data_IF_010066742756
#
_entry.id   IF_010066742756
#
_cell.length_a   1.000
_cell.length_b   1.000
_cell.length_c   1.000
_cell.angle_alpha   90.00
_cell.angle_beta   90.00
_cell.angle_gamma   90.00
#
_symmetry.space_group_name_H-M   'P 1'
#
loop_
_entity.id
_entity.type
_entity.pdbx_description
1 polymer ?
#
# COMPACT_ATOMS: atom_id res chain seq x y z
N UNK A 1 12.06 -27.51 -28.22
CA UNK A 1 13.45 -27.00 -28.06
C UNK A 1 13.43 -27.12 -26.34
N UNK A 2 14.55 -26.60 -25.62
CA UNK A 2 14.17 -27.06 -24.46
C UNK A 2 14.63 -25.12 -23.99
N UNK A 3 13.48 -24.63 -24.56
CA UNK A 3 13.47 -23.03 -24.47
C UNK A 3 12.18 -22.48 -24.09
N UNK A 4 11.05 -23.71 -24.46
CA UNK A 4 9.60 -22.84 -24.23
C UNK A 4 9.37 -23.22 -22.78
N UNK A 5 10.01 -22.84 -21.62
CA UNK A 5 9.87 -23.11 -20.03
C UNK A 5 9.72 -21.78 -19.35
N UNK A 6 8.60 -21.23 -19.09
CA UNK A 6 8.59 -20.60 -18.28
C UNK A 6 8.66 -18.73 -18.25
N UNK A 7 7.78 -18.42 -19.21
CA UNK A 7 7.18 -17.10 -19.17
C UNK A 7 6.59 -16.56 -18.12
N UNK A 8 7.18 -16.40 -16.65
CA UNK A 8 6.59 -15.58 -15.51
C UNK A 8 6.29 -14.58 -15.65
N UNK A 9 4.89 -14.21 -15.73
CA UNK A 9 4.25 -12.85 -15.98
C UNK A 9 5.30 -12.05 -14.72
N UNK A 10 6.01 -10.91 -14.88
CA UNK A 10 6.92 -10.18 -13.92
C UNK A 10 5.44 -9.38 -13.43
N UNK A 11 5.57 -9.67 -12.42
CA UNK A 11 3.95 -8.43 -11.33
C UNK A 11 5.30 -7.46 -10.62
N UNK A 12 5.00 -6.23 -11.12
CA UNK A 12 5.90 -5.14 -10.83
C UNK A 12 4.66 -4.49 -9.27
N UNK A 13 5.76 -4.09 -8.23
CA UNK A 13 4.84 -3.43 -6.76
C UNK A 13 5.76 -2.22 -6.72
N UNK A 14 5.41 -0.77 -6.84
CA UNK A 14 5.00 -0.05 -6.41
C UNK A 14 4.49 0.79 -4.85
N UNK A 15 5.27 1.15 -4.24
CA UNK A 15 4.55 1.79 -3.03
C UNK A 15 5.26 3.28 -3.07
N UNK A 16 4.10 4.61 -2.95
CA UNK A 16 3.98 5.43 -2.73
C UNK A 16 4.16 6.25 -1.56
N UNK A 17 4.55 6.68 -0.68
CA UNK A 17 4.31 7.28 0.43
C UNK A 17 3.95 8.84 0.20
N UNK A 18 3.01 9.30 0.54
CA UNK A 18 2.52 10.82 0.61
C UNK A 18 2.87 11.65 1.73
N UNK A 19 3.57 11.91 2.66
CA UNK A 19 3.72 12.38 3.75
C UNK A 19 3.56 14.11 3.97
N UNK A 20 3.41 14.49 5.25
CA UNK A 20 2.93 16.11 4.80
C UNK A 20 2.13 16.47 6.54
N UNK A 21 2.16 17.86 6.04
CA UNK A 21 1.05 17.79 7.35
C UNK A 21 -0.10 17.82 7.60
N UNK A 22 -1.41 17.99 8.85
CA UNK A 22 -2.62 17.43 9.04
C UNK A 22 -3.13 18.59 7.85
N UNK A 23 -4.43 18.28 7.70
CA UNK A 23 -5.21 18.99 6.37
C UNK A 23 -4.47 19.84 5.75
N UNK A 24 -3.05 19.45 4.99
CA UNK A 24 -2.40 20.32 3.70
C UNK A 24 -2.86 19.11 2.18
N UNK A 25 -4.32 18.45 2.20
CA UNK A 25 -4.86 17.54 1.03
C UNK A 25 -4.31 16.14 1.16
N UNK A 26 -3.33 15.52 1.39
CA UNK A 26 -2.47 14.13 1.14
C UNK A 26 -3.86 13.12 1.06
N UNK A 27 -5.04 13.20 1.84
CA UNK A 27 -5.79 12.19 1.07
C UNK A 27 -6.39 12.29 0.38
N UNK A 28 -7.48 13.70 -0.01
CA UNK A 28 -7.73 14.07 -1.19
C UNK A 28 -6.82 14.25 -2.39
N UNK A 29 -5.18 14.18 -2.33
CA UNK A 29 -4.22 13.88 -3.56
C UNK A 29 -4.10 12.27 -3.66
N UNK A 30 -4.24 11.38 -2.78
CA UNK A 30 -4.15 10.13 -3.23
C UNK A 30 -5.14 9.40 -3.23
N UNK A 31 -6.95 10.24 -2.99
CA UNK A 31 -7.73 9.47 -3.57
C UNK A 31 -7.91 10.08 -5.21
N UNK A 32 -7.60 10.85 -5.40
CA UNK A 32 -7.33 11.62 -6.84
C UNK A 32 -6.49 10.77 -7.81
N UNK A 33 -5.57 10.20 -6.96
CA UNK A 33 -4.31 9.66 -7.37
C UNK A 33 -4.68 8.17 -8.18
N UNK A 34 -5.72 7.37 -7.21
CA UNK A 34 -6.18 6.29 -6.89
C UNK A 34 -7.24 6.23 -8.32
N UNK A 35 -7.82 7.01 -8.44
CA UNK A 35 -8.93 7.31 -9.46
C UNK A 35 -8.18 7.33 -11.06
N UNK A 36 -6.85 7.69 -11.39
CA UNK A 36 -5.99 8.19 -12.21
C UNK A 36 -5.43 6.87 -12.39
N UNK A 37 -4.45 6.13 -11.50
CA UNK A 37 -3.75 5.50 -11.61
C UNK A 37 -4.10 3.41 -11.83
N UNK A 38 -3.50 2.79 -12.28
CA UNK A 38 -4.48 1.67 -12.51
C UNK A 38 -3.88 0.62 -11.66
N UNK A 39 -4.38 -0.25 -11.31
CA UNK A 39 -4.44 -1.06 -9.83
C UNK A 39 -3.78 -0.32 -8.50
N UNK A 40 -4.54 0.78 -8.29
CA UNK A 40 -3.62 1.31 -7.40
C UNK A 40 -4.76 1.33 -6.18
N UNK A 41 -4.43 0.70 -4.59
CA UNK A 41 -4.60 1.30 -3.59
C UNK A 41 -4.34 2.32 -2.95
N UNK A 42 -4.95 2.87 -1.48
CA UNK A 42 -4.52 3.83 -0.82
C UNK A 42 -4.76 3.22 0.75
N UNK A 43 -3.65 3.32 2.02
CA UNK A 43 -3.99 3.21 3.13
C UNK A 43 -3.39 4.83 3.85
N UNK A 44 -4.34 5.07 4.71
CA UNK A 44 -4.40 6.11 5.84
C UNK A 44 -3.26 5.57 6.88
N UNK A 45 -2.72 6.20 7.18
CA UNK A 45 -2.11 6.03 8.74
C UNK A 45 -2.73 6.67 9.94
N UNK A 46 -3.50 7.46 9.17
CA UNK A 46 -4.97 7.52 11.07
C UNK A 46 -6.21 6.60 11.24
N UNK A 47 -5.89 5.67 10.26
CA UNK A 47 -6.25 4.12 10.27
C UNK A 47 -5.64 3.11 11.56
N UNK A 48 -4.66 3.65 11.67
CA UNK A 48 -3.49 3.13 12.65
C UNK A 48 -3.32 3.63 14.07
N UNK A 49 -4.30 4.35 14.19
CA UNK A 49 -4.25 5.15 15.62
C UNK A 49 -5.00 4.62 16.89
N UNK A 50 -4.04 4.51 18.10
CA UNK A 50 -4.45 3.43 18.71
C UNK A 50 -5.96 4.29 19.50
N UNK A 51 -6.53 3.16 20.20
CA UNK A 51 -8.10 3.75 20.88
C UNK A 51 -7.64 4.90 22.10
N UNK A 52 -8.44 5.61 22.08
CA UNK A 52 -8.34 7.12 23.13
C UNK A 52 -7.74 6.85 24.49
N UNK A 53 -7.95 5.60 25.00
CA UNK A 53 -7.66 5.13 26.23
C UNK A 53 -6.29 4.19 25.91
N UNK A 54 -5.39 4.74 25.29
CA UNK A 54 -3.96 4.13 25.01
C UNK A 54 -3.27 5.16 24.81
N UNK A 55 -3.90 6.39 24.25
CA UNK A 55 -2.81 7.45 24.19
C UNK A 55 -2.85 8.22 25.07
N UNK A 56 -1.46 8.62 25.37
CA UNK A 56 -0.96 9.29 26.52
C UNK A 56 -1.83 10.49 26.53
N UNK A 57 -1.45 11.34 27.45
CA UNK A 57 -2.08 12.72 28.12
C UNK A 57 -1.25 13.37 28.50
N UNK A 58 -0.93 14.53 27.74
CA UNK A 58 0.38 15.72 28.35
C UNK A 58 -0.14 16.15 29.84
N UNK A 59 1.21 16.88 30.34
CA UNK A 59 0.73 17.56 31.62
C UNK A 59 -0.46 18.79 31.85
N UNK A 60 -0.97 19.35 30.59
CA UNK A 60 -1.89 20.01 30.47
C UNK A 60 -3.28 19.46 29.77
N UNK A 61 -3.41 18.23 30.10
CA UNK A 61 -4.78 17.07 30.07
C UNK A 61 -4.91 16.57 28.32
N UNK A 62 -4.23 17.34 27.51
CA UNK A 62 -4.24 17.32 25.86
C UNK A 62 -3.63 15.73 25.39
N UNK A 63 -4.46 15.14 24.63
CA UNK A 63 -3.85 13.60 24.06
C UNK A 63 -2.98 13.92 22.71
N UNK A 64 -1.63 13.11 23.37
CA UNK A 64 -0.95 13.33 22.18
C UNK A 64 -1.00 12.62 20.61
N UNK A 65 -1.42 13.11 20.02
CA UNK A 65 -2.27 12.23 18.58
C UNK A 65 -0.68 12.40 17.55
N UNK A 66 -0.02 13.64 17.35
CA UNK A 66 1.26 14.19 16.94
C UNK A 66 2.27 13.04 17.55
N UNK A 67 2.30 12.35 17.82
CA UNK A 67 3.74 11.35 18.35
C UNK A 67 3.62 9.99 17.54
N UNK A 68 4.32 9.21 17.13
CA UNK A 68 4.54 8.18 16.74
C UNK A 68 3.85 6.92 17.89
N UNK A 69 3.91 7.39 19.20
CA UNK A 69 3.51 6.08 20.25
C UNK A 69 1.93 5.92 20.07
N UNK A 70 0.91 7.48 20.00
CA UNK A 70 -0.37 7.41 19.50
C UNK A 70 -0.92 6.23 18.09
N UNK A 71 0.20 5.53 17.59
CA UNK A 71 -0.14 4.42 16.60
C UNK A 71 0.52 3.07 16.73
N UNK A 72 -0.40 2.54 16.19
CA UNK A 72 -0.08 1.05 15.85
C UNK A 72 1.21 0.95 14.47
N UNK A 73 2.05 1.37 14.49
CA UNK A 73 2.70 1.29 13.26
C UNK A 73 3.75 0.21 12.99
N UNK A 74 3.96 -0.58 14.15
CA UNK A 74 4.06 -2.22 13.45
C UNK A 74 3.05 -2.31 12.92
N UNK A 75 1.93 -2.35 13.08
CA UNK A 75 0.71 -3.68 12.80
C UNK A 75 0.66 -2.76 11.15
N UNK A 76 0.83 -1.38 11.03
CA UNK A 76 0.94 -0.58 9.87
C UNK A 76 1.87 -0.90 8.84
N UNK A 77 3.54 -1.35 8.96
CA UNK A 77 4.08 -2.15 8.53
C UNK A 77 3.77 -3.41 7.38
N UNK A 78 3.14 -3.94 9.05
CA UNK A 78 2.50 -5.42 8.82
C UNK A 78 1.73 -5.32 7.57
N UNK A 79 0.80 -4.46 7.67
CA UNK A 79 -0.31 -4.32 6.68
C UNK A 79 0.03 -3.92 4.97
N UNK A 80 1.24 -3.01 4.43
CA UNK A 80 1.98 -2.74 4.03
C UNK A 80 2.77 -3.93 3.33
N UNK A 81 3.25 -4.88 3.96
CA UNK A 81 4.04 -6.04 4.09
C UNK A 81 3.17 -7.02 3.32
N UNK A 82 1.96 -7.15 3.74
CA UNK A 82 1.42 -8.08 3.85
C UNK A 82 0.31 -8.03 2.32
N UNK A 83 -0.12 -6.45 1.86
CA UNK A 83 -0.45 -5.67 0.71
C UNK A 83 0.61 -6.26 -0.36
N UNK A 84 1.95 -5.83 -0.13
CA UNK A 84 2.57 -6.51 -1.18
C UNK A 84 3.13 -7.86 -1.28
N UNK A 85 2.95 -8.80 -0.20
CA UNK A 85 2.71 -10.34 -0.84
C UNK A 85 1.88 -10.99 -1.19
N UNK A 86 0.32 -9.89 -1.23
CA UNK A 86 -0.73 -10.57 -1.99
C UNK A 86 -0.52 -10.26 -3.46
N UNK A 87 0.34 -9.43 -4.10
CA UNK A 87 0.65 -8.97 -5.34
C UNK A 87 1.76 -9.74 -5.66
N UNK A 88 2.56 -10.45 -4.91
CA UNK A 88 3.99 -10.87 -5.58
C UNK A 88 3.17 -12.69 -5.89
N UNK A 89 2.58 -12.89 -5.03
CA UNK A 89 1.91 -14.49 -5.30
C UNK A 89 1.43 -15.07 -6.15
N UNK A 90 1.19 -14.35 -6.90
CA UNK A 90 0.00 -15.06 -8.00
C UNK A 90 0.45 -15.80 -9.22
N UNK A 91 1.59 -16.94 -9.18
CA UNK A 91 2.02 -17.24 -10.15
C UNK A 91 1.52 -18.81 -10.10
N UNK A 92 0.48 -19.22 -9.58
CA UNK A 92 0.31 -20.73 -9.83
C UNK A 92 -0.59 -20.08 -10.77
N UNK A 93 -0.76 -20.30 -11.98
CA UNK A 93 -1.61 -20.67 -13.41
C UNK A 93 -2.62 -21.76 -12.96
N UNK A 94 -3.32 -21.72 -12.42
CA UNK A 94 -4.41 -22.64 -13.15
C UNK A 94 -4.72 -22.88 -14.54
N UNK A 95 -4.74 -23.72 -15.25
CA UNK A 95 -5.17 -23.99 -16.62
C UNK A 95 -6.43 -24.29 -17.09
N UNK A 96 -7.23 -23.34 -17.42
CA UNK A 96 -8.65 -23.83 -18.46
C UNK A 96 -8.48 -23.00 -19.49
N UNK A 97 -8.71 -23.95 -20.34
CA UNK A 97 -8.52 -23.74 -22.18
C UNK A 97 -9.44 -22.71 -22.10
N UNK A 98 -9.47 -21.75 -23.23
CA UNK A 98 -10.24 -21.74 -24.57
C UNK A 98 -9.82 -20.09 -25.32
N UNK A 99 -8.89 -20.47 -26.41
CA UNK A 99 -9.50 -19.34 -28.13
C UNK A 99 -8.84 -18.18 -28.11
N UNK A 100 -7.90 -18.07 -28.73
CA UNK A 100 -7.79 -17.15 -30.08
C UNK A 100 -7.06 -15.58 -29.78
N UNK A 101 -5.86 -15.90 -29.97
CA UNK A 101 -4.83 -14.48 -30.49
C UNK A 101 -5.44 -13.53 -30.50
N UNK A 102 -4.78 -12.66 -29.57
CA UNK A 102 -4.15 -11.07 -30.04
C UNK A 102 -3.01 -11.09 -28.89
N UNK A 103 -1.93 -10.86 -29.56
CA UNK A 103 -1.01 -10.69 -29.36
C UNK A 103 -0.03 -10.69 -28.07
N UNK A 104 1.12 -11.64 -27.93
CA UNK A 104 1.66 -11.68 -26.41
C UNK A 104 2.60 -10.52 -26.32
N UNK A 105 2.03 -9.38 -25.79
CA UNK A 105 2.51 -8.35 -25.13
C UNK A 105 2.68 -9.12 -23.43
N UNK A 106 3.87 -9.40 -23.14
CA UNK A 106 4.09 -9.06 -21.40
C UNK A 106 4.11 -8.37 -21.10
N UNK A 107 2.52 -8.09 -20.67
CA UNK A 107 2.10 -6.82 -19.59
C UNK A 107 2.36 -7.18 -18.34
N UNK A 108 3.78 -6.32 -17.72
CA UNK A 108 4.40 -6.22 -16.60
C UNK A 108 2.95 -5.86 -15.40
N UNK A 109 2.01 -6.65 -14.71
CA UNK A 109 0.87 -5.92 -14.17
C UNK A 109 1.50 -5.22 -13.12
N UNK A 110 1.16 -4.17 -13.19
CA UNK A 110 1.59 -3.16 -11.82
C UNK A 110 0.44 -2.62 -10.94
N UNK A 111 0.81 -2.92 -9.75
CA UNK A 111 0.39 -3.06 -8.92
C UNK A 111 1.09 -1.72 -7.81
N UNK A 112 0.01 -0.14 -7.34
CA UNK A 112 0.06 0.51 -6.60
C UNK A 112 -0.17 0.69 -5.12
N UNK A 113 0.48 0.77 -4.35
CA UNK A 113 0.37 1.26 -3.28
C UNK A 113 0.29 2.61 -2.68
N UNK A 114 -0.63 3.31 -2.49
CA UNK A 114 -0.11 4.66 -1.95
C UNK A 114 -0.14 4.83 -0.70
N UNK A 115 0.42 5.05 0.39
CA UNK A 115 0.62 5.32 2.01
C UNK A 115 0.34 6.63 2.13
N UNK A 116 -0.57 7.70 2.81
CA UNK A 116 -0.60 8.53 3.08
C UNK A 116 -0.36 8.94 4.84
N UNK A 117 0.27 9.62 4.91
CA UNK A 117 0.28 10.48 6.40
C UNK A 117 0.98 11.23 7.06
N UNK A 118 1.64 11.68 8.07
CA UNK A 118 2.13 13.19 8.32
C UNK A 118 3.06 12.65 9.48
N UNK A 119 3.51 11.57 9.86
CA UNK A 119 4.55 10.92 10.00
C UNK A 119 4.78 9.83 10.09
N UNK A 120 4.90 9.10 8.49
CA UNK A 120 5.53 8.29 7.90
C UNK A 120 6.41 8.23 7.25
N UNK A 121 7.67 9.65 7.76
CA UNK A 121 8.94 8.88 7.52
C UNK A 121 10.08 9.35 8.98
N UNK A 122 9.45 9.28 10.33
CA UNK A 122 9.52 9.15 11.39
C UNK A 122 9.83 7.79 12.10
N UNK A 123 9.38 7.13 11.46
CA UNK A 123 9.61 5.49 11.85
C UNK A 123 10.64 5.16 11.65
N UNK A 124 11.21 4.01 12.88
CA UNK A 124 13.10 3.45 12.08
C UNK A 124 12.72 2.17 12.29
#
# INVERSE_FOLDING_TARGET
GKEELDRKQAMKILVIGLGGVTNGGKTTLAEKLKKLLPNCDTMCQDDFFKPESEVETDERGFKRYDVLDALYMDEMVKSIHKWMNSHTSSAVVTEEPMDTCNSLKMTEELHILIVEGFLLYNYE
#
